data_IF_003612816157
#
_entry.id   IF_003612816157
#
_cell.length_a   1.000
_cell.length_b   1.000
_cell.length_c   1.000
_cell.angle_alpha   90.00
_cell.angle_beta   90.00
_cell.angle_gamma   90.00
#
_symmetry.space_group_name_H-M   'P 1'
#
loop_
_entity.id
_entity.type
_entity.pdbx_description
1 polymer ?
#
# COMPACT_ATOMS: atom_id res chain seq x y z
N UNK A 1 -7.80 -20.78 1.34
CA UNK A 1 -8.26 -22.20 0.09
C UNK A 1 -9.44 -22.69 0.65
N UNK A 2 -10.30 -22.62 -0.14
CA UNK A 2 -11.77 -23.18 -0.50
C UNK A 2 -12.20 -24.83 -0.56
N UNK A 3 -10.34 -25.60 -0.78
CA UNK A 3 -10.92 -26.60 -1.51
C UNK A 3 -10.77 -27.95 -0.54
N UNK A 4 -11.50 -28.54 -0.24
CA UNK A 4 -10.91 -29.54 0.86
C UNK A 4 -10.22 -30.64 -0.16
N UNK A 5 -8.69 -30.51 0.31
CA UNK A 5 -7.57 -31.52 -0.11
C UNK A 5 -7.05 -32.30 0.92
N UNK A 6 -7.41 -33.35 0.84
CA UNK A 6 -6.98 -34.47 1.97
C UNK A 6 -6.00 -34.02 2.54
N UNK A 7 -5.14 -33.47 2.29
CA UNK A 7 -3.73 -33.15 2.33
C UNK A 7 -3.21 -31.61 2.85
N UNK A 8 -3.96 -30.82 2.72
CA UNK A 8 -3.99 -29.71 3.21
C UNK A 8 -4.58 -28.63 4.71
N UNK A 9 -3.72 -27.79 4.64
CA UNK A 9 -4.29 -27.09 5.98
C UNK A 9 -5.21 -26.45 5.73
N UNK A 10 -6.40 -26.37 6.33
CA UNK A 10 -8.08 -25.69 5.98
C UNK A 10 -7.72 -24.78 7.36
N UNK A 11 -7.94 -23.49 6.87
CA UNK A 11 -8.34 -22.09 7.84
C UNK A 11 -7.46 -21.29 7.56
N UNK A 12 -7.12 -20.41 8.29
CA UNK A 12 -6.80 -19.30 8.41
C UNK A 12 -4.87 -19.50 8.66
N UNK A 13 -4.45 -18.93 8.25
CA UNK A 13 -2.71 -19.10 8.89
C UNK A 13 -2.54 -18.33 10.11
N UNK A 14 -2.85 -19.04 11.63
CA UNK A 14 -2.80 -18.37 12.66
C UNK A 14 -1.36 -19.33 13.38
N UNK A 15 -1.51 -18.72 14.63
CA UNK A 15 -0.45 -18.94 15.38
C UNK A 15 0.02 -20.55 15.77
N UNK A 16 -1.25 -21.28 15.76
CA UNK A 16 -1.18 -23.24 16.00
C UNK A 16 -0.66 -23.05 14.80
N UNK A 17 -0.83 -23.34 13.84
CA UNK A 17 -0.53 -22.99 12.07
C UNK A 17 0.45 -23.21 12.10
N UNK A 18 1.07 -22.04 12.45
CA UNK A 18 3.01 -21.92 12.39
C UNK A 18 3.68 -22.47 13.14
N UNK A 19 3.16 -22.86 14.62
CA UNK A 19 3.53 -23.55 15.67
C UNK A 19 4.04 -24.93 15.00
N UNK A 20 2.84 -25.73 14.76
CA UNK A 20 2.59 -26.70 14.48
C UNK A 20 3.68 -27.23 12.73
N UNK A 21 3.33 -26.53 12.07
CA UNK A 21 4.09 -26.61 10.94
C UNK A 21 6.02 -26.74 11.18
N UNK A 22 5.88 -25.74 11.99
CA UNK A 22 7.64 -25.55 12.64
C UNK A 22 7.51 -26.51 13.37
N UNK A 23 7.20 -27.05 13.74
CA UNK A 23 7.74 -28.32 14.71
C UNK A 23 7.44 -29.58 14.18
N UNK A 24 7.33 -29.62 12.32
CA UNK A 24 6.98 -30.85 11.69
C UNK A 24 8.48 -30.63 10.80
N UNK A 25 8.68 -29.58 10.83
CA UNK A 25 10.55 -28.71 9.64
C UNK A 25 11.59 -29.44 10.58
N UNK A 26 11.78 -30.38 10.09
CA UNK A 26 13.48 -30.99 11.04
C UNK A 26 14.63 -30.32 10.66
N UNK A 27 14.34 -29.25 9.33
CA UNK A 27 15.39 -28.59 8.80
C UNK A 27 15.32 -27.06 9.20
N UNK A 28 16.71 -27.17 9.99
CA UNK A 28 17.15 -25.73 10.48
C UNK A 28 17.12 -24.12 9.25
N UNK A 29 15.77 -23.31 8.93
CA UNK A 29 16.00 -22.40 8.18
C UNK A 29 16.87 -21.03 8.46
N UNK A 30 17.36 -20.89 7.02
CA UNK A 30 18.47 -19.54 7.32
C UNK A 30 17.23 -18.53 7.05
N UNK A 31 16.57 -18.68 6.74
CA UNK A 31 15.56 -17.25 6.16
C UNK A 31 14.19 -17.67 6.15
N UNK A 32 12.99 -16.56 6.22
CA UNK A 32 11.77 -16.69 6.00
C UNK A 32 10.68 -15.64 5.11
N UNK A 33 10.53 -15.88 4.42
CA UNK A 33 9.88 -15.23 3.15
C UNK A 33 8.44 -15.12 3.31
N UNK A 34 7.98 -14.29 3.90
CA UNK A 34 6.24 -13.93 4.38
C UNK A 34 5.60 -12.74 3.22
N UNK A 35 5.08 -13.54 2.55
CA UNK A 35 3.59 -13.08 1.65
C UNK A 35 2.06 -13.23 1.55
N UNK A 36 1.66 -12.01 1.72
CA UNK A 36 0.08 -12.16 2.10
C UNK A 36 -0.48 -11.31 3.00
N UNK A 37 -2.15 -11.28 2.82
CA UNK A 37 -2.40 -9.82 3.88
C UNK A 37 -1.36 -9.64 5.31
N UNK A 38 -1.38 -8.64 5.20
CA UNK A 38 -0.83 -7.72 6.64
C UNK A 38 -1.11 -8.33 8.20
N UNK A 39 -2.20 -8.80 8.64
CA UNK A 39 -2.87 -9.61 9.77
C UNK A 39 -1.65 -10.67 9.77
N UNK A 40 -1.83 -12.03 8.47
CA UNK A 40 -0.97 -12.62 8.56
C UNK A 40 0.40 -12.62 8.70
N UNK A 41 0.83 -11.99 7.84
CA UNK A 41 2.74 -11.50 8.55
C UNK A 41 2.91 -11.01 9.93
N UNK A 42 2.21 -9.98 10.37
CA UNK A 42 2.06 -9.84 11.40
C UNK A 42 2.24 -10.99 12.85
N UNK A 43 1.32 -12.06 12.06
CA UNK A 43 0.97 -12.97 13.33
C UNK A 43 2.11 -13.92 12.83
N UNK A 44 2.33 -14.18 12.02
CA UNK A 44 3.53 -15.04 11.80
C UNK A 44 5.10 -14.71 12.27
N UNK A 45 5.28 -13.03 12.05
CA UNK A 45 6.44 -12.61 12.48
C UNK A 45 6.51 -12.76 13.75
N UNK A 46 5.59 -12.48 14.69
CA UNK A 46 5.63 -12.41 16.03
C UNK A 46 5.58 -14.03 16.56
N UNK A 47 5.16 -15.24 15.90
CA UNK A 47 5.26 -16.37 16.11
C UNK A 47 6.10 -16.82 15.69
N UNK A 48 7.48 -16.47 15.09
CA UNK A 48 8.73 -16.79 14.97
C UNK A 48 9.80 -16.06 15.78
N UNK A 49 9.06 -14.79 16.05
CA UNK A 49 10.26 -13.74 16.80
C UNK A 49 9.85 -14.78 18.42
N UNK A 50 8.86 -15.40 18.82
CA UNK A 50 8.32 -16.02 19.96
C UNK A 50 9.49 -17.05 20.45
N UNK A 51 9.84 -17.62 18.82
CA UNK A 51 10.81 -19.00 19.13
C UNK A 51 12.23 -18.68 19.12
N UNK A 52 12.27 -17.47 19.09
CA UNK A 52 13.57 -17.07 19.08
C UNK A 52 14.24 -16.54 17.58
N UNK A 53 13.58 -16.67 16.92
CA UNK A 53 14.22 -16.30 14.90
C UNK A 53 14.36 -14.74 15.25
N UNK A 54 15.63 -14.21 14.89
CA UNK A 54 15.95 -13.04 14.55
C UNK A 54 15.29 -12.30 13.92
N UNK A 55 14.81 -11.07 14.18
CA UNK A 55 13.77 -9.89 12.60
C UNK A 55 14.34 -10.18 11.51
N UNK A 56 15.72 -10.29 11.80
CA UNK A 56 17.00 -9.73 10.22
C UNK A 56 16.45 -10.95 9.15
N UNK A 57 16.27 -12.41 10.01
CA UNK A 57 15.94 -13.74 9.08
C UNK A 57 14.45 -13.41 8.90
N UNK A 58 13.60 -12.32 8.97
CA UNK A 58 12.24 -12.54 8.66
C UNK A 58 12.03 -11.70 7.70
N UNK A 59 11.77 -11.70 6.14
CA UNK A 59 11.58 -11.05 5.18
C UNK A 59 9.98 -11.11 4.96
N UNK A 60 9.35 -9.83 4.37
CA UNK A 60 8.21 -9.84 4.27
C UNK A 60 7.93 -9.01 2.94
N UNK A 61 6.90 -8.89 1.97
CA UNK A 61 6.61 -8.04 0.97
C UNK A 61 4.85 -7.65 1.75
N UNK A 62 4.65 -6.47 1.67
CA UNK A 62 3.21 -6.11 2.07
C UNK A 62 3.11 -5.60 1.04
N UNK A 63 1.36 -6.05 0.26
CA UNK A 63 0.94 -5.79 -1.03
C UNK A 63 -0.57 -4.46 0.08
N UNK A 64 -0.22 -4.35 0.59
CA UNK A 64 -1.06 -3.25 0.94
C UNK A 64 -0.07 -2.28 1.89
N UNK A 65 0.20 -1.08 2.19
CA UNK A 65 0.92 -0.08 2.65
C UNK A 65 -0.11 0.29 3.49
N UNK A 66 0.12 -0.62 5.15
CA UNK A 66 -0.49 -0.56 6.44
C UNK A 66 -0.62 1.07 6.77
N UNK A 67 -1.10 2.22 6.83
CA UNK A 67 -1.15 3.62 6.80
C UNK A 67 -1.38 3.46 8.40
N UNK A 68 0.53 3.09 9.19
CA UNK A 68 1.01 3.66 10.66
C UNK A 68 0.70 5.21 9.87
N UNK A 69 -0.53 5.31 10.59
CA UNK A 69 -0.43 7.32 10.90
C UNK A 69 1.08 7.41 11.62
N UNK A 70 2.20 8.62 11.48
CA UNK A 70 2.37 9.20 12.56
C UNK A 70 1.71 10.27 12.45
N UNK A 71 1.22 10.39 13.73
CA UNK A 71 0.32 11.35 13.91
C UNK A 71 1.23 12.55 13.84
N UNK A 72 1.24 13.42 12.92
CA UNK A 72 1.28 15.26 13.70
C UNK A 72 1.48 15.96 12.16
N UNK A 73 0.28 16.14 12.10
CA UNK A 73 0.09 17.35 11.37
C UNK A 73 -1.12 17.94 11.32
N UNK A 74 -1.76 18.66 12.51
CA UNK A 74 -3.04 19.59 12.36
C UNK A 74 -3.30 20.69 11.81
N UNK A 75 -4.04 20.99 10.14
CA UNK A 75 -4.75 21.47 10.25
C UNK A 75 -5.50 21.06 9.19
N UNK A 76 -7.47 21.33 9.50
CA UNK A 76 -8.17 20.47 8.80
C UNK A 76 -8.25 21.33 7.84
N UNK A 77 -7.86 21.28 6.25
CA UNK A 77 -8.21 21.45 5.06
C UNK A 77 -8.89 20.30 4.25
N UNK A 78 -9.79 20.80 3.80
CA UNK A 78 -10.70 20.26 2.92
C UNK A 78 -9.94 20.48 1.26
N UNK A 79 -9.28 19.84 0.98
CA UNK A 79 -9.22 20.30 -0.38
C UNK A 79 -9.60 19.43 -1.74
N UNK A 80 -9.85 20.50 -2.68
CA UNK A 80 -10.85 20.25 -3.52
C UNK A 80 -9.74 19.52 -4.78
N UNK A 81 -10.23 18.14 -5.30
CA UNK A 81 -9.08 17.61 -6.06
C UNK A 81 -10.18 17.41 -7.37
N UNK A 82 -9.16 17.91 -8.01
CA UNK A 82 -9.34 17.72 -9.37
C UNK A 82 -8.82 16.66 -9.85
N UNK A 83 -9.27 15.45 -11.20
CA UNK A 83 -8.78 14.46 -11.49
C UNK A 83 -9.08 14.66 -13.16
N UNK A 84 -8.37 14.59 -13.57
CA UNK A 84 -8.55 14.79 -15.34
C UNK A 84 -8.15 12.60 -15.52
N UNK A 85 -9.06 12.11 -16.01
CA UNK A 85 -8.93 10.66 -16.55
C UNK A 85 -10.07 10.27 -17.33
N UNK A 86 -9.49 9.52 -18.52
CA UNK A 86 -10.22 9.08 -19.91
C UNK A 86 -10.89 10.35 -20.76
N UNK A 87 -10.08 11.63 -20.87
CA UNK A 87 -10.07 13.11 -21.04
C UNK A 87 -11.59 13.88 -20.22
N UNK A 88 -12.15 12.83 -18.73
CA UNK A 88 -13.14 13.89 -18.06
C UNK A 88 -12.61 14.37 -17.09
N UNK A 89 -12.89 15.35 -16.57
CA UNK A 89 -13.00 15.89 -15.63
C UNK A 89 -13.57 15.87 -14.13
N UNK A 90 -12.74 15.43 -13.09
CA UNK A 90 -13.92 14.71 -11.68
C UNK A 90 -13.52 15.82 -10.91
N UNK A 91 -14.61 16.28 -10.27
CA UNK A 91 -13.79 17.28 -9.40
C UNK A 91 -15.00 16.62 -7.70
N UNK A 92 -13.50 16.49 -6.78
CA UNK A 92 -13.84 15.98 -5.36
C UNK A 92 -13.01 16.40 -4.36
N UNK A 93 -14.18 16.06 -3.26
CA UNK A 93 -13.77 16.74 -1.80
C UNK A 93 -12.61 15.52 -1.49
N UNK A 94 -11.38 16.47 -1.33
CA UNK A 94 -9.83 15.34 -0.67
C UNK A 94 -10.40 15.52 0.80
N UNK A 95 -10.61 14.20 1.70
CA UNK A 95 -10.48 14.21 2.77
C UNK A 95 -9.18 14.39 3.28
N UNK A 96 -8.74 14.87 4.64
CA UNK A 96 -7.42 14.41 5.12
C UNK A 96 -7.03 13.35 5.57
N UNK A 97 -5.46 13.32 5.30
CA UNK A 97 -5.06 12.20 5.49
C UNK A 97 -5.61 11.14 4.51
N UNK A 98 -6.14 10.90 3.66
CA UNK A 98 -6.47 9.93 2.27
C UNK A 98 -5.43 10.34 1.10
N UNK A 99 -4.91 9.46 0.34
CA UNK A 99 -4.68 9.34 -0.46
C UNK A 99 -5.67 9.90 -1.98
N UNK A 100 -4.55 10.58 -2.80
CA UNK A 100 -5.79 10.52 -4.27
C UNK A 100 -6.09 9.30 -4.91
N UNK A 101 -5.56 8.25 -4.68
CA UNK A 101 -6.50 7.06 -4.87
C UNK A 101 -7.18 6.25 -4.51
N UNK A 102 -7.42 6.82 -2.29
CA UNK A 102 -8.32 6.26 -2.27
C UNK A 102 -9.73 7.33 -2.43
N UNK A 103 -9.49 8.54 -2.33
CA UNK A 103 -10.32 9.76 -2.51
C UNK A 103 -10.96 8.78 -4.05
N UNK A 104 -10.22 9.18 -5.16
CA UNK A 104 -10.83 8.55 -6.36
C UNK A 104 -11.83 7.18 -6.17
N UNK A 105 -11.42 6.41 -5.67
CA UNK A 105 -11.95 5.35 -5.07
C UNK A 105 -13.01 5.00 -4.38
N UNK A 106 -13.03 5.95 -3.32
CA UNK A 106 -14.46 6.02 -2.79
C UNK A 106 -15.66 6.63 -3.74
N UNK A 107 -15.26 7.37 -4.50
CA UNK A 107 -16.17 8.49 -5.29
C UNK A 107 -16.38 7.17 -6.71
N UNK A 108 -16.08 6.03 -6.59
CA UNK A 108 -16.34 5.23 -7.68
C UNK A 108 -15.67 5.57 -8.96
N UNK A 109 -14.23 6.32 -9.22
CA UNK A 109 -13.44 6.57 -10.62
C UNK A 109 -12.46 5.27 -10.46
N UNK A 110 -12.65 4.19 -11.55
CA UNK A 110 -12.09 3.17 -12.01
C UNK A 110 -10.95 3.55 -12.56
N UNK A 111 -9.84 4.28 -12.06
CA UNK A 111 -8.80 4.80 -12.24
C UNK A 111 -7.38 3.56 -11.94
N UNK A 112 -6.43 3.44 -12.74
CA UNK A 112 -5.34 2.36 -12.56
C UNK A 112 -5.03 2.48 -11.92
N UNK A 113 -4.79 1.32 -10.81
CA UNK A 113 -4.09 0.90 -9.73
C UNK A 113 -3.67 -0.46 -9.42
N UNK A 114 -2.92 -0.91 -8.56
CA UNK A 114 -1.87 -2.21 -8.37
C UNK A 114 -1.85 -2.84 -6.95
N UNK A 115 -0.75 -2.63 -6.54
CA UNK A 115 0.18 -2.50 -5.03
C UNK A 115 -0.25 -1.75 -4.49
N UNK A 116 -0.59 -0.42 -4.53
CA UNK A 116 -1.12 1.05 -3.22
C UNK A 116 0.02 0.73 -2.46
N UNK A 117 0.78 -0.12 -2.45
CA UNK A 117 2.37 0.47 -1.74
C UNK A 117 3.65 1.13 -2.28
N UNK A 118 3.22 1.93 -3.30
CA UNK A 118 4.72 2.56 -3.87
C UNK A 118 5.71 1.99 -4.75
N UNK A 119 5.32 1.04 -4.78
CA UNK A 119 6.30 -0.19 -5.42
C UNK A 119 6.23 -0.43 -6.36
N UNK A 120 4.86 -0.18 -7.24
CA UNK A 120 4.71 -0.36 -8.90
C UNK A 120 4.41 1.31 -9.54
N UNK A 121 4.31 1.57 -10.76
CA UNK A 121 4.11 2.68 -11.66
C UNK A 121 2.55 2.06 -11.95
N UNK A 122 1.62 1.21 -12.10
CA UNK A 122 0.38 1.48 -12.02
C UNK A 122 -0.77 2.72 -11.82
N UNK A 123 -0.23 3.19 -10.44
CA UNK A 123 -1.42 4.16 -10.48
C UNK A 123 -0.38 5.63 -10.41
N UNK A 124 0.50 5.88 -11.73
CA UNK A 124 1.30 7.12 -12.04
C UNK A 124 0.10 8.31 -12.09
N UNK A 125 0.38 9.06 -11.88
CA UNK A 125 -0.49 10.05 -12.70
C UNK A 125 0.61 11.98 -12.86
N UNK A 126 0.17 12.62 -13.53
CA UNK A 126 1.04 14.15 -13.11
C UNK A 126 0.21 15.51 -12.21
N UNK A 127 1.17 15.99 -11.65
CA UNK A 127 0.20 17.31 -10.87
C UNK A 127 0.18 17.94 -11.78
N UNK A 128 -0.81 18.60 -12.46
CA UNK A 128 -0.94 19.99 -13.24
C UNK A 128 -1.14 21.32 -12.70
N UNK A 129 -1.55 21.43 -10.98
CA UNK A 129 -1.89 22.25 -10.56
C UNK A 129 -2.07 21.73 -8.92
N UNK A 130 -1.42 22.86 -8.20
CA UNK A 130 -1.37 22.73 -6.51
C UNK A 130 0.38 21.84 -6.27
N UNK A 131 -0.15 20.94 -5.13
CA UNK A 131 1.26 20.25 -4.47
C UNK A 131 0.36 19.27 -4.16
N UNK A 132 0.87 17.98 -3.82
CA UNK A 132 0.69 16.80 -3.39
C UNK A 132 2.55 16.00 -2.69
N UNK A 133 2.19 15.67 -1.71
CA UNK A 133 3.38 14.38 -1.03
C UNK A 133 3.07 13.43 -1.14
N UNK A 134 3.86 12.64 -1.58
CA UNK A 134 4.41 10.99 -1.43
C UNK A 134 5.01 10.82 0.03
N UNK A 135 4.31 9.81 0.41
CA UNK A 135 4.86 9.13 1.51
C UNK A 135 5.62 7.77 1.21
N UNK A 136 6.00 7.31 0.36
CA UNK A 136 6.58 6.16 0.10
C UNK A 136 6.58 5.95 -1.63
N UNK A 137 8.08 6.31 -2.18
CA UNK A 137 8.05 6.23 -3.55
C UNK A 137 9.36 5.52 -4.21
N UNK A 138 9.35 4.38 -4.39
CA UNK A 138 10.19 3.26 -4.66
C UNK A 138 10.35 3.15 -6.38
N UNK A 139 9.75 3.82 -7.42
CA UNK A 139 9.48 3.77 -8.48
C UNK A 139 9.97 4.54 -9.22
N UNK A 140 9.87 5.95 -9.05
CA UNK A 140 9.66 7.44 -9.66
C UNK A 140 11.40 7.71 -9.57
N UNK A 141 11.84 8.42 -10.00
CA UNK A 141 13.41 9.02 -10.13
C UNK A 141 12.98 10.53 -9.33
N UNK A 142 14.03 11.24 -8.90
CA UNK A 142 13.57 12.45 -8.50
C UNK A 142 13.69 13.21 -10.16
N UNK A 143 14.04 13.20 -10.63
CA UNK A 143 13.60 14.30 -11.93
C UNK A 143 12.63 14.14 -12.43
N UNK A 144 11.42 12.54 -12.47
CA UNK A 144 10.06 12.86 -13.01
C UNK A 144 9.55 13.19 -11.51
N UNK A 145 9.62 13.18 -10.60
CA UNK A 145 8.88 13.61 -9.33
C UNK A 145 9.39 15.12 -9.56
N UNK A 146 10.25 15.72 -9.95
CA UNK A 146 10.50 17.07 -10.21
C UNK A 146 9.44 17.93 -11.65
N UNK A 147 9.60 16.66 -12.24
CA UNK A 147 8.06 17.17 -13.84
C UNK A 147 6.78 16.87 -12.94
N UNK A 148 6.54 16.69 -11.77
CA UNK A 148 5.05 16.31 -11.34
C UNK A 148 5.19 14.81 -11.32
N UNK A 149 5.06 14.09 -11.59
CA UNK A 149 4.87 12.63 -11.73
C UNK A 149 5.00 11.83 -10.16
N UNK A 150 3.52 11.71 -10.23
CA UNK A 150 2.93 11.16 -8.09
C UNK A 150 2.85 9.48 -8.74
N UNK A 151 3.08 9.03 -7.43
CA UNK A 151 2.27 7.68 -7.18
C UNK A 151 0.87 7.76 -6.85
N UNK A 152 -0.42 8.04 -7.19
CA UNK A 152 -1.37 8.65 -6.52
C UNK A 152 -2.25 7.32 -5.67
N UNK A 153 -1.71 6.79 -5.23
CA UNK A 153 -1.27 5.75 -3.88
C UNK A 153 -0.89 6.19 -2.90
N UNK A 154 0.27 6.93 -3.05
CA UNK A 154 1.22 7.18 -2.00
C UNK A 154 1.00 9.08 -1.32
N UNK A 155 0.58 9.72 -2.74
CA UNK A 155 -0.14 11.04 -2.65
C UNK A 155 -1.02 11.72 -1.96
N UNK A 156 -0.79 12.69 -1.36
CA UNK A 156 -2.06 13.29 -0.20
C UNK A 156 -1.62 14.73 -1.06
N UNK A 157 -3.21 15.50 -1.27
CA UNK A 157 -2.96 16.87 -1.09
C UNK A 157 -2.13 18.10 -0.23
N UNK A 158 -1.17 18.36 -0.83
CA UNK A 158 -0.45 19.60 0.71
C UNK A 158 -1.06 21.19 0.48
N UNK A 159 -1.76 21.23 -0.59
CA UNK A 159 -2.50 22.49 -1.66
C UNK A 159 -4.22 22.33 -1.47
N UNK A 160 -4.80 23.70 -1.01
CA UNK A 160 -6.17 23.65 -1.20
C UNK A 160 -6.84 23.21 -2.67
N UNK A 161 -6.44 23.19 -3.73
CA UNK A 161 -6.69 22.59 -4.64
C UNK A 161 -5.60 21.78 -5.11
N UNK A 162 -5.98 20.83 -5.79
CA UNK A 162 -4.92 19.78 -6.59
C UNK A 162 -5.62 19.63 -7.87
N UNK A 163 -4.95 19.46 -8.96
CA UNK A 163 -5.20 19.01 -10.28
C UNK A 163 -4.36 17.64 -10.35
N UNK A 164 -4.90 16.60 -10.74
CA UNK A 164 -4.02 15.63 -11.01
C UNK A 164 -4.68 14.90 -12.64
N UNK A 165 -3.87 14.42 -13.41
CA UNK A 165 -3.99 14.12 -14.82
C UNK A 165 -3.32 12.54 -15.02
N UNK A 166 -3.88 11.51 -15.02
CA UNK A 166 -3.73 10.10 -15.35
C UNK A 166 -3.59 10.23 -16.91
N UNK A 167 -3.95 11.12 -18.16
CA UNK A 167 -3.77 10.76 -19.19
C UNK A 167 -2.49 11.17 -19.22
N UNK A 168 -2.01 12.51 -18.79
CA UNK A 168 -0.64 12.76 -19.04
C UNK A 168 0.61 12.22 -18.48
N UNK A 169 1.13 10.71 -18.54
CA UNK A 169 1.93 9.82 -18.21
C UNK A 169 3.24 9.68 -18.80
#
# INVERSE_FOLDING_TARGET
>A
SRANVAESLIGRIEDTVVNNTLNQIEVEADKFYLCGPEAMIRTVSKTLEKKGVSSSKILFELFTASAESSKDVSQSTSATLEILYDDINYKLDAQEGKSILDTALENKLDVPYSCQGGVCSSCIARVKFGTAEMQTNQVLTEDEVKEGLILTCQARPTSNKLLVDYDDV
#
